data_IF_738289970330
#
_entry.id   IF_738289970330
#
_cell.length_a   1.000
_cell.length_b   1.000
_cell.length_c   1.000
_cell.angle_alpha   90.00
_cell.angle_beta   90.00
_cell.angle_gamma   90.00
#
_symmetry.space_group_name_H-M   'P 1'
#
loop_
_entity.id
_entity.type
_entity.pdbx_description
1 polymer ?
#
# COMPACT_ATOMS: atom_id res chain seq x y z
N UNK A 1 -38.67 -14.08 -1.34
CA UNK A 1 -37.81 -13.18 -1.11
C UNK A 1 -37.59 -13.90 0.25
N UNK A 2 -36.85 -14.42 0.37
CA UNK A 2 -35.96 -14.87 1.88
C UNK A 2 -35.05 -13.74 1.89
N UNK A 3 -35.16 -13.02 3.20
CA UNK A 3 -34.57 -12.21 4.02
C UNK A 3 -33.63 -13.17 4.92
N UNK A 4 -32.54 -13.47 4.30
CA UNK A 4 -31.38 -13.82 5.10
C UNK A 4 -30.84 -13.47 6.52
N UNK A 5 -31.45 -13.67 7.24
CA UNK A 5 -31.10 -12.66 8.60
C UNK A 5 -29.82 -13.69 9.13
N UNK A 6 -28.54 -12.52 9.27
CA UNK A 6 -27.37 -12.08 9.16
C UNK A 6 -26.99 -12.12 10.83
N UNK A 7 -26.36 -12.89 11.43
CA UNK A 7 -25.76 -12.74 13.06
C UNK A 7 -25.22 -11.58 13.21
N UNK A 8 -25.35 -11.12 14.59
CA UNK A 8 -24.58 -9.33 14.65
C UNK A 8 -23.55 -9.37 14.13
N UNK A 9 -22.34 -9.99 14.02
CA UNK A 9 -20.90 -9.90 13.40
C UNK A 9 -20.81 -9.93 11.43
N UNK A 10 -21.89 -10.41 11.22
CA UNK A 10 -21.72 -10.50 9.84
C UNK A 10 -22.31 -9.34 9.55
N UNK A 11 -22.90 -8.87 10.28
CA UNK A 11 -23.91 -7.71 10.19
C UNK A 11 -23.10 -5.95 10.05
N UNK A 12 -21.89 -6.30 10.76
CA UNK A 12 -20.68 -5.34 10.97
C UNK A 12 -19.57 -5.26 10.11
N UNK A 13 -19.55 -6.57 9.38
CA UNK A 13 -18.85 -6.70 8.05
C UNK A 13 -19.32 -6.36 7.34
N UNK A 14 -20.51 -6.57 6.87
CA UNK A 14 -20.96 -6.43 5.56
C UNK A 14 -21.67 -4.28 5.97
N UNK A 15 -21.99 -4.36 6.55
CA UNK A 15 -21.85 -2.97 7.37
C UNK A 15 -20.45 -2.33 6.56
N UNK A 16 -19.50 -2.36 7.14
CA UNK A 16 -18.00 -2.12 7.10
C UNK A 16 -17.97 -2.19 5.56
N UNK A 17 -18.05 -2.97 4.62
CA UNK A 17 -17.67 -3.41 3.21
C UNK A 17 -18.85 -2.28 2.48
N UNK A 18 -20.07 -1.96 3.14
CA UNK A 18 -21.00 -1.33 2.31
C UNK A 18 -20.45 0.11 2.72
N UNK A 19 -20.03 0.76 3.52
CA UNK A 19 -19.48 1.87 4.34
C UNK A 19 -18.18 2.04 2.88
N UNK A 20 -17.58 1.63 3.14
CA UNK A 20 -15.81 1.74 2.44
C UNK A 20 -16.15 1.72 1.32
N UNK A 21 -17.72 1.06 0.64
CA UNK A 21 -18.09 1.26 -0.75
C UNK A 21 -18.87 2.24 -1.58
N UNK A 22 -19.83 2.83 -0.26
CA UNK A 22 -20.85 4.41 -0.63
C UNK A 22 -20.20 5.32 0.40
N UNK A 23 -19.48 5.62 0.64
CA UNK A 23 -19.20 7.02 1.44
C UNK A 23 -19.82 7.21 2.46
N UNK A 24 -21.28 6.27 2.68
CA UNK A 24 -21.90 6.78 3.88
C UNK A 24 -20.80 6.56 5.26
N UNK A 25 -21.46 7.75 5.97
CA UNK A 25 -21.03 8.59 7.49
C UNK A 25 -21.35 7.55 8.92
N UNK A 26 -20.50 6.85 9.35
CA UNK A 26 -21.29 6.69 10.50
C UNK A 26 -20.97 7.39 11.79
N UNK A 27 -21.88 8.16 12.57
CA UNK A 27 -21.77 8.05 13.77
C UNK A 27 -21.60 7.37 14.97
N UNK A 28 -20.28 6.98 15.44
CA UNK A 28 -20.22 6.13 16.53
C UNK A 28 -19.94 7.06 18.07
N UNK A 29 -20.55 6.64 18.90
CA UNK A 29 -20.86 7.56 20.36
C UNK A 29 -21.03 9.41 20.08
N UNK A 30 -22.15 9.62 19.06
CA UNK A 30 -22.59 10.86 19.25
C UNK A 30 -21.81 12.31 18.54
N UNK A 31 -20.83 12.10 18.07
CA UNK A 31 -19.91 12.71 17.06
C UNK A 31 -20.06 12.95 16.01
N UNK A 32 -20.41 13.72 15.24
CA UNK A 32 -20.87 14.04 13.78
C UNK A 32 -19.80 14.70 13.36
N UNK A 33 -19.17 14.61 12.18
CA UNK A 33 -18.50 14.71 11.53
C UNK A 33 -19.31 14.91 10.19
N UNK A 34 -19.08 16.20 9.31
CA UNK A 34 -20.07 16.09 8.39
C UNK A 34 -19.36 16.64 7.17
N UNK A 35 -18.39 16.33 5.98
CA UNK A 35 -17.74 17.14 4.85
C UNK A 35 -18.70 16.61 3.23
N UNK A 36 -18.69 17.17 2.52
CA UNK A 36 -18.90 16.50 1.32
C UNK A 36 -18.52 15.32 1.00
N UNK A 37 -19.38 15.02 -0.24
CA UNK A 37 -19.22 14.06 -1.40
C UNK A 37 -18.05 14.16 -2.64
N UNK A 38 -16.75 13.49 -2.96
CA UNK A 38 -17.10 12.55 -3.74
C UNK A 38 -15.85 11.95 -3.51
N UNK A 39 -14.88 11.75 -2.65
CA UNK A 39 -13.55 10.86 -2.87
C UNK A 39 -13.27 9.72 -1.49
N UNK A 40 -14.48 9.78 -0.43
CA UNK A 40 -14.16 9.62 0.49
C UNK A 40 -14.38 7.96 1.15
N UNK A 41 -14.64 6.75 0.32
CA UNK A 41 -14.37 6.03 0.82
C UNK A 41 -12.94 5.39 0.46
N UNK A 42 -12.15 5.62 -0.58
CA UNK A 42 -10.99 4.93 -0.89
C UNK A 42 -9.81 6.03 0.14
N UNK A 43 -10.62 7.07 0.17
CA UNK A 43 -9.06 7.70 1.64
C UNK A 43 -9.76 7.04 2.82
N UNK A 44 -10.89 6.94 3.01
CA UNK A 44 -11.05 6.34 4.67
C UNK A 44 -10.23 4.74 4.42
N UNK A 45 -10.34 4.00 3.72
CA UNK A 45 -9.40 2.87 3.27
C UNK A 45 -8.26 2.92 3.65
N UNK A 46 -7.22 3.79 2.77
CA UNK A 46 -5.75 4.25 3.25
C UNK A 46 -5.45 4.70 4.41
N UNK A 47 -6.50 5.20 5.38
CA UNK A 47 -6.41 5.63 6.19
C UNK A 47 -6.10 4.78 7.27
N UNK A 48 -7.58 4.13 7.33
CA UNK A 48 -7.93 2.49 8.13
C UNK A 48 -6.41 1.79 7.63
N UNK A 49 -6.00 1.69 7.03
CA UNK A 49 -4.83 0.88 6.19
C UNK A 49 -3.23 1.90 7.17
N UNK A 50 -3.04 2.90 7.44
CA UNK A 50 -2.36 3.50 7.60
C UNK A 50 -2.16 3.64 9.00
N UNK A 51 -3.71 3.38 9.75
CA UNK A 51 -3.65 3.16 11.19
C UNK A 51 -3.35 1.75 11.80
N UNK A 52 -3.61 0.79 10.67
CA UNK A 52 -3.50 -0.73 11.33
C UNK A 52 -1.63 -1.30 10.52
N UNK A 53 -1.25 -0.30 9.81
CA UNK A 53 0.47 -0.10 9.52
C UNK A 53 1.27 0.42 10.76
N UNK A 54 0.71 1.56 10.68
CA UNK A 54 1.39 2.09 12.07
C UNK A 54 1.47 1.08 13.49
N UNK A 55 0.45 0.45 13.73
CA UNK A 55 0.33 -0.56 15.09
C UNK A 55 1.13 -1.54 14.79
N UNK A 56 1.59 -2.07 14.15
CA UNK A 56 2.28 -3.36 13.84
C UNK A 56 3.62 -2.90 13.34
N UNK A 57 3.85 -1.90 13.17
CA UNK A 57 4.91 -1.31 12.56
C UNK A 57 5.88 0.00 13.55
N UNK A 58 5.28 -0.21 14.66
CA UNK A 58 5.09 0.66 15.46
C UNK A 58 7.01 0.73 16.51
N UNK A 59 7.71 -0.44 16.04
CA UNK A 59 8.92 -0.41 16.20
C UNK A 59 9.83 0.60 15.47
N UNK A 60 9.38 1.23 14.35
CA UNK A 60 10.05 2.10 13.32
C UNK A 60 9.90 3.39 14.05
N UNK A 61 10.26 3.73 14.70
CA UNK A 61 10.33 5.17 15.60
C UNK A 61 10.76 5.64 15.23
N UNK A 62 11.25 6.68 13.64
CA UNK A 62 11.77 8.22 12.68
C UNK A 62 11.23 8.28 12.03
N UNK A 63 10.13 7.51 11.59
CA UNK A 63 9.41 8.44 10.04
C UNK A 63 8.81 9.73 10.32
N UNK A 64 8.69 10.09 11.38
CA UNK A 64 8.28 11.31 11.34
C UNK A 64 9.20 12.12 11.18
N UNK A 65 10.56 11.76 11.53
CA UNK A 65 12.01 12.85 11.83
C UNK A 65 12.28 12.49 10.37
N UNK A 66 12.56 11.45 9.62
CA UNK A 66 12.72 11.61 8.04
C UNK A 66 12.03 12.20 7.63
N UNK A 67 10.69 12.17 7.08
CA UNK A 67 9.57 13.10 6.36
C UNK A 67 10.19 14.62 7.50
N UNK A 68 10.50 15.25 8.39
CA UNK A 68 10.29 16.23 8.98
C UNK A 68 11.75 17.12 8.00
N UNK A 69 12.54 16.28 7.92
CA UNK A 69 14.28 16.33 8.00
C UNK A 69 14.43 16.65 6.07
N UNK A 70 13.62 16.06 5.23
CA UNK A 70 13.31 16.49 3.96
C UNK A 70 12.25 16.97 3.53
N UNK A 71 11.25 17.27 4.01
CA UNK A 71 10.13 17.49 3.30
C UNK A 71 10.13 19.24 2.94
N UNK A 72 9.33 19.61 2.19
CA UNK A 72 8.93 20.81 2.16
C UNK A 72 8.09 21.52 2.31
N UNK A 73 7.80 22.44 2.60
CA UNK A 73 6.95 23.42 3.25
C UNK A 73 6.47 24.54 2.28
N UNK A 74 5.14 24.25 1.90
CA UNK A 74 4.14 25.20 1.42
C UNK A 74 3.09 25.85 2.71
N UNK A 75 3.13 27.21 2.98
CA UNK A 75 2.32 27.96 3.95
C UNK A 75 2.24 26.76 5.66
N UNK A 76 1.13 25.99 5.86
CA UNK A 76 0.96 25.14 6.96
C UNK A 76 0.94 23.81 6.54
N UNK A 77 1.46 23.32 5.00
CA UNK A 77 1.37 22.46 4.27
C UNK A 77 2.96 21.91 4.33
N UNK A 78 2.92 20.36 5.17
CA UNK A 78 4.02 19.97 4.72
C UNK A 78 4.09 19.10 3.82
N UNK A 79 5.03 18.60 2.73
CA UNK A 79 5.24 17.78 1.45
C UNK A 79 6.38 17.33 1.10
N UNK A 80 6.40 15.51 0.88
CA UNK A 80 7.40 15.29 -0.24
C UNK A 80 7.46 15.18 -1.53
N UNK A 81 8.35 15.53 -2.64
CA UNK A 81 8.54 15.03 -3.90
C UNK A 81 9.37 14.29 -3.96
N UNK A 82 9.13 13.91 -5.28
CA UNK A 82 10.36 13.27 -5.77
C UNK A 82 12.06 14.21 -5.49
N UNK A 83 12.01 15.10 -5.58
CA UNK A 83 13.35 16.31 -5.22
C UNK A 83 13.33 15.40 -3.82
N UNK A 84 12.57 15.54 -2.83
CA UNK A 84 12.80 14.85 -1.47
C UNK A 84 13.68 13.74 -1.36
N UNK A 85 13.08 12.67 -2.02
CA UNK A 85 13.32 11.37 -2.07
C UNK A 85 15.01 11.30 -2.92
N UNK A 86 15.26 11.84 -3.52
CA UNK A 86 16.67 12.42 -4.26
C UNK A 86 17.97 12.45 -3.30
N UNK A 87 16.94 13.84 -2.95
CA UNK A 87 17.87 14.55 -1.53
C UNK A 87 18.37 13.69 -0.59
N UNK A 88 17.19 12.25 -0.05
CA UNK A 88 17.44 11.68 1.18
C UNK A 88 18.45 10.19 0.40
N UNK A 89 18.40 9.62 -0.53
CA UNK A 89 19.20 8.78 -1.25
C UNK A 89 20.61 9.83 -1.10
N UNK A 90 20.52 10.68 -1.84
CA UNK A 90 22.10 11.24 -1.84
C UNK A 90 22.93 11.54 -0.19
N UNK A 91 22.59 12.24 0.39
CA UNK A 91 22.58 12.07 1.85
C UNK A 91 23.20 10.56 2.84
N UNK A 92 21.33 9.91 2.55
CA UNK A 92 21.81 8.48 3.35
C UNK A 92 22.57 7.52 2.65
N UNK A 93 22.91 7.50 1.14
CA UNK A 93 23.29 6.20 0.07
C UNK A 93 23.87 6.99 -0.75
N UNK A 94 25.23 7.75 -0.11
CA UNK A 94 25.98 8.62 -1.14
C UNK A 94 27.03 7.43 -1.55
N UNK A 95 27.28 6.57 -1.76
CA UNK A 95 27.23 5.29 -2.48
C UNK A 95 26.83 5.03 -3.82
N UNK A 96 25.52 5.24 -3.87
CA UNK A 96 24.26 4.74 -4.97
C UNK A 96 24.63 5.91 -6.13
N UNK A 97 24.69 5.75 -7.30
CA UNK A 97 24.68 6.62 -8.38
C UNK A 97 23.52 6.55 -8.74
N UNK A 98 22.61 7.59 -8.81
CA UNK A 98 21.63 7.78 -9.19
C UNK A 98 21.58 9.11 -10.69
N UNK A 99 20.96 8.04 -11.75
CA UNK A 99 19.94 9.32 -12.59
C UNK A 99 19.01 9.94 -12.57
N UNK A 100 18.87 10.79 -12.84
CA UNK A 100 16.94 10.71 -13.48
C UNK A 100 16.42 10.25 -14.07
N UNK A 101 16.41 9.28 -14.42
CA UNK A 101 15.90 7.80 -14.92
C UNK A 101 15.54 6.73 -13.61
N UNK A 102 16.14 6.22 -12.86
CA UNK A 102 16.56 5.75 -11.75
C UNK A 102 15.71 6.88 -10.57
N UNK A 103 15.85 8.24 -10.35
CA UNK A 103 15.02 8.79 -9.51
C UNK A 103 13.07 8.53 -9.77
N UNK A 104 12.98 9.11 -10.93
CA UNK A 104 12.12 8.75 -11.25
C UNK A 104 11.28 7.64 -10.82
N UNK A 105 11.87 6.37 -11.32
CA UNK A 105 12.02 5.07 -11.00
C UNK A 105 11.68 4.61 -9.80
N UNK A 106 12.25 5.44 -8.62
CA UNK A 106 12.38 5.34 -7.29
C UNK A 106 11.22 5.74 -7.06
N UNK A 107 11.03 6.84 -7.19
CA UNK A 107 9.65 7.68 -7.09
C UNK A 107 8.44 7.30 -7.35
N UNK A 108 8.22 6.46 -8.35
CA UNK A 108 6.97 6.00 -8.89
C UNK A 108 6.70 4.89 -8.12
N UNK A 109 7.84 3.87 -7.93
CA UNK A 109 7.46 2.84 -6.67
C UNK A 109 7.12 3.83 -5.29
N UNK A 110 7.67 4.39 -4.47
CA UNK A 110 7.28 4.96 -3.62
C UNK A 110 5.87 5.30 -3.79
N UNK A 111 6.03 6.25 -4.91
CA UNK A 111 4.15 6.60 -4.86
C UNK A 111 2.75 5.43 -5.20
N UNK A 112 3.57 4.31 -5.63
CA UNK A 112 2.66 3.43 -5.94
C UNK A 112 2.41 3.02 -4.84
N UNK A 113 3.29 2.59 -3.49
CA UNK A 113 2.91 2.26 -2.34
C UNK A 113 2.54 2.96 -1.29
N UNK A 114 2.19 4.24 -1.48
CA UNK A 114 1.99 5.49 -0.88
C UNK A 114 0.08 5.65 -0.92
N UNK A 115 -0.26 4.45 -2.52
CA UNK A 115 -1.57 4.90 -2.57
C UNK A 115 -1.84 3.40 -3.03
N UNK A 116 -1.11 2.63 -2.66
CA UNK A 116 -1.71 0.92 -2.00
C UNK A 116 -2.67 0.40 -1.58
N UNK A 117 -3.82 0.39 -2.43
CA UNK A 117 -4.02 -0.50 -3.59
C UNK A 117 -4.42 0.17 -4.70
N UNK A 118 -4.95 1.15 -4.65
CA UNK A 118 -5.61 2.49 -5.58
C UNK A 118 -4.47 3.02 -6.34
N UNK A 119 -4.42 3.18 -7.69
CA UNK A 119 -3.45 3.75 -8.35
C UNK A 119 -3.90 5.31 -8.25
N UNK A 120 -2.82 6.02 -8.38
CA UNK A 120 -2.69 7.59 -8.48
C UNK A 120 -2.29 8.13 -9.52
N UNK A 121 -2.65 9.12 -9.99
CA UNK A 121 -2.12 9.57 -11.47
C UNK A 121 -1.52 10.73 -11.12
N UNK A 122 -1.22 11.60 -9.99
CA UNK A 122 -1.13 12.67 -9.48
C UNK A 122 0.42 12.97 -8.55
N UNK A 123 1.19 11.93 -9.20
CA UNK A 123 2.68 12.04 -8.82
C UNK A 123 3.61 12.85 -8.13
N UNK A 124 2.82 14.26 -7.73
CA UNK A 124 3.50 15.34 -7.20
C UNK A 124 3.99 15.45 -5.66
N UNK A 125 2.94 15.38 -5.12
CA UNK A 125 3.22 15.34 -3.50
C UNK A 125 2.46 14.73 -3.08
N UNK A 126 2.98 14.14 -1.44
CA UNK A 126 2.78 12.96 -0.43
C UNK A 126 2.82 13.71 0.80
N UNK A 127 1.87 13.89 1.22
CA UNK A 127 1.74 13.99 2.83
C UNK A 127 2.50 13.27 3.86
N UNK A 128 2.67 13.60 5.44
CA UNK A 128 3.26 12.71 6.11
C UNK A 128 2.58 11.27 6.35
N UNK A 129 1.37 11.14 6.49
CA UNK A 129 0.60 10.15 6.08
C UNK A 129 0.98 9.07 5.00
N UNK A 130 0.72 9.68 4.09
CA UNK A 130 0.99 8.78 2.75
C UNK A 130 2.54 8.71 2.62
N UNK A 131 3.71 9.15 2.83
CA UNK A 131 4.66 8.75 3.63
C UNK A 131 4.66 7.40 4.68
N UNK A 132 4.61 7.60 5.67
CA UNK A 132 4.31 7.02 6.47
C UNK A 132 4.11 5.40 5.91
N UNK A 133 2.63 5.30 5.54
CA UNK A 133 2.22 4.11 4.81
C UNK A 133 3.23 3.76 3.51
N UNK A 134 3.79 4.64 2.83
CA UNK A 134 4.46 4.07 1.98
C UNK A 134 5.57 3.42 1.99
N UNK A 135 6.62 3.75 3.49
CA UNK A 135 7.37 3.33 4.13
C UNK A 135 7.62 2.18 4.48
N UNK A 136 6.37 2.22 5.42
CA UNK A 136 5.78 1.21 5.89
C UNK A 136 5.60 -0.45 4.79
N UNK A 137 4.89 -0.28 4.07
CA UNK A 137 4.70 -1.20 2.81
C UNK A 137 5.84 -1.32 2.08
N UNK A 138 6.57 -0.84 1.62
CA UNK A 138 7.69 -0.73 1.11
C UNK A 138 9.42 -1.31 2.05
N UNK A 139 9.46 -0.52 3.08
CA UNK A 139 10.61 -0.90 3.78
C UNK A 139 10.24 -2.38 5.06
N UNK A 140 9.11 -1.43 5.36
CA UNK A 140 9.47 -3.01 6.79
C UNK A 140 8.46 -3.63 6.49
N UNK A 141 8.26 -4.14 5.19
CA UNK A 141 7.77 -5.86 5.05
C UNK A 141 6.41 -5.37 5.21
N UNK A 142 5.32 -4.12 5.31
CA UNK A 142 3.98 -4.11 5.58
C UNK A 142 2.97 -4.58 4.40
N UNK A 143 3.58 -4.99 3.59
CA UNK A 143 2.74 -6.28 2.46
C UNK A 143 2.47 -7.41 3.38
N UNK A 144 3.40 -7.90 4.11
CA UNK A 144 2.91 -9.18 4.31
C UNK A 144 2.08 -9.03 5.64
N UNK A 145 1.27 -7.78 5.77
CA UNK A 145 0.04 -7.43 6.69
C UNK A 145 -1.09 -7.72 6.09
N UNK A 146 -0.68 -7.83 4.87
CA UNK A 146 -2.33 -7.34 3.91
C UNK A 146 -2.83 -8.92 3.24
N UNK A 147 -4.25 -8.81 3.81
CA UNK A 147 -4.62 -9.85 3.94
C UNK A 147 -4.45 -10.72 6.03
N UNK A 148 -4.30 -10.10 6.43
CA UNK A 148 -3.72 -10.63 7.89
C UNK A 148 -4.95 -9.60 8.73
N UNK A 149 -5.30 -10.14 10.47
CA UNK A 149 -5.60 -9.01 11.23
C UNK A 149 -4.74 -9.53 12.52
N UNK A 150 -4.66 -8.54 13.26
CA UNK A 150 -3.78 -8.97 14.32
C UNK A 150 -4.15 -9.90 15.06
N UNK A 151 -2.88 -10.22 15.25
CA UNK A 151 -2.81 -12.31 16.23
C UNK A 151 -1.88 -12.96 15.32
N UNK A 152 -2.68 -13.08 13.99
CA UNK A 152 -1.90 -13.94 13.23
C UNK A 152 -2.94 -14.82 12.62
N UNK A 153 -4.16 -14.93 13.33
CA UNK A 153 -5.37 -16.40 13.69
C UNK A 153 -5.61 -16.28 12.65
N UNK A 154 -5.62 -15.33 11.39
CA UNK A 154 -6.75 -15.59 10.82
C UNK A 154 -6.22 -14.93 9.17
N UNK A 155 -6.35 -15.49 8.06
CA UNK A 155 -6.16 -15.14 7.33
C UNK A 155 -7.13 -15.22 6.04
N UNK A 156 -8.15 -14.52 5.09
CA UNK A 156 -8.80 -14.39 4.03
C UNK A 156 -8.43 -15.45 2.98
N UNK A 157 -7.18 -15.28 2.86
CA UNK A 157 -6.19 -16.69 2.57
C UNK A 157 -5.22 -17.04 2.91
N UNK A 158 -5.05 -18.46 3.05
CA UNK A 158 -3.90 -19.33 3.81
C UNK A 158 -3.04 -19.96 2.49
N UNK A 159 -2.43 -19.06 1.15
CA UNK A 159 -1.73 -19.33 0.32
C UNK A 159 -0.04 -18.49 0.36
N UNK A 160 0.79 -19.42 0.68
CA UNK A 160 2.06 -18.74 0.61
C UNK A 160 2.59 -18.60 -0.79
N UNK A 161 2.51 -19.54 -1.80
CA UNK A 161 2.85 -18.98 -3.43
C UNK A 161 1.65 -17.81 -3.49
N UNK A 162 0.70 -17.69 -3.55
CA UNK A 162 -0.19 -16.20 -3.92
C UNK A 162 0.72 -15.13 -3.21
N UNK A 163 1.12 -14.98 -1.79
CA UNK A 163 1.51 -14.15 -1.30
C UNK A 163 2.85 -13.62 -2.23
N UNK A 164 4.43 -14.54 -2.26
CA UNK A 164 5.45 -14.73 -2.81
C UNK A 164 4.70 -13.61 -4.35
N UNK A 165 4.30 -14.24 -5.29
CA UNK A 165 3.56 -13.84 -6.44
C UNK A 165 2.96 -12.76 -6.64
N UNK A 166 2.08 -12.11 -5.39
CA UNK A 166 1.63 -10.79 -5.10
C UNK A 166 2.71 -10.16 -4.81
N UNK A 167 3.42 -9.99 -4.05
CA UNK A 167 4.66 -8.82 -3.95
C UNK A 167 5.10 -8.76 -4.95
N UNK A 168 5.93 -9.73 -6.20
CA UNK A 168 6.53 -9.99 -7.52
C UNK A 168 5.91 -9.01 -8.69
N UNK A 169 4.49 -9.42 -8.19
CA UNK A 169 3.28 -8.83 -8.97
C UNK A 169 3.47 -6.82 -8.43
N UNK A 170 3.72 -6.09 -7.35
CA UNK A 170 3.43 -5.36 -6.78
C UNK A 170 4.49 -4.59 -7.10
N UNK A 171 5.98 -5.35 -7.16
CA UNK A 171 6.80 -4.77 -7.41
C UNK A 171 6.56 -4.09 -8.69
N UNK A 172 6.52 -5.38 -9.71
CA UNK A 172 6.65 -5.39 -11.56
C UNK A 172 5.98 -3.77 -11.56
N UNK A 173 4.36 -3.93 -10.70
CA UNK A 173 3.66 -2.47 -11.06
C UNK A 173 3.66 -1.42 -10.93
N UNK A 174 4.58 -1.40 -9.74
CA UNK A 174 5.55 -0.13 -8.80
C UNK A 174 6.41 0.71 -9.63
N UNK A 175 7.36 -0.22 -10.56
CA UNK A 175 8.07 0.62 -11.73
C UNK A 175 7.42 0.67 -13.27
N UNK A 176 6.51 0.19 -13.28
CA UNK A 176 5.86 0.84 -14.25
C UNK A 176 4.84 1.93 -14.56
N UNK A 177 4.83 2.61 -15.44
CA UNK A 177 3.53 3.64 -15.25
C UNK A 177 2.55 3.19 -16.20
N UNK A 178 1.31 3.42 -15.16
CA UNK A 178 -0.23 2.64 -15.76
C UNK A 178 -0.80 3.93 -16.74
N UNK A 179 -1.35 2.95 -18.13
CA UNK A 179 -1.53 3.88 -18.77
C UNK A 179 -3.26 3.71 -19.13
N UNK A 180 -4.17 4.31 -18.91
CA UNK A 180 -5.52 4.36 -19.34
C UNK A 180 -5.79 3.53 -20.32
N UNK A 181 -6.45 1.74 -20.17
CA UNK A 181 -6.99 1.36 -21.44
C UNK A 181 -8.04 1.68 -22.02
N UNK A 182 -8.27 2.37 -23.52
CA UNK A 182 -8.89 2.58 -24.13
C UNK A 182 -10.04 1.57 -24.74
N UNK A 183 -10.11 0.08 -24.34
CA UNK A 183 -11.13 -0.71 -25.21
C UNK A 183 -11.90 -1.09 -23.72
N UNK A 184 -12.90 -1.35 -24.55
CA UNK A 184 -14.65 -1.48 -23.99
C UNK A 184 -14.64 -3.33 -23.04
N UNK A 185 -13.01 -3.19 -22.23
CA UNK A 185 -13.68 -4.71 -21.64
C UNK A 185 -12.95 -4.58 -20.47
N UNK A 186 -13.78 -4.30 -19.52
CA UNK A 186 -13.31 -4.49 -17.99
C UNK A 186 -13.02 -5.41 -17.49
N UNK A 187 -11.76 -6.17 -17.80
CA UNK A 187 -10.24 -6.53 -17.13
C UNK A 187 -9.97 -6.16 -15.67
N UNK A 188 -10.75 -5.81 -15.02
CA UNK A 188 -9.32 -5.81 -13.44
C UNK A 188 -8.79 -6.85 -13.03
N UNK A 189 -7.55 -6.35 -13.32
CA UNK A 189 -6.18 -7.89 -13.29
C UNK A 189 -6.80 -8.47 -12.01
N UNK A 190 -7.08 -9.40 -12.09
CA UNK A 190 -6.89 -10.43 -11.02
C UNK A 190 -6.88 -9.88 -9.86
N UNK A 191 -5.57 -9.91 -9.86
CA UNK A 191 -4.09 -9.44 -9.28
C UNK A 191 -4.39 -8.05 -8.43
N UNK A 192 -5.14 -7.07 -9.01
CA UNK A 192 -5.67 -6.12 -8.56
C UNK A 192 -6.72 -6.41 -7.56
N UNK A 193 -7.47 -6.46 -7.94
CA UNK A 193 -8.91 -6.76 -6.88
C UNK A 193 -8.62 -7.66 -5.52
N UNK A 194 -7.56 -8.63 -5.88
CA UNK A 194 -6.87 -9.26 -4.47
C UNK A 194 -5.79 -8.59 -3.94
N UNK A 195 -5.34 -7.48 -4.06
CA UNK A 195 -4.50 -6.63 -3.40
C UNK A 195 -5.37 -5.61 -2.63
N UNK A 196 -6.90 -5.18 -3.21
CA UNK A 196 -7.67 -4.58 -2.05
C UNK A 196 -8.87 -5.52 -1.55
N UNK A 197 -8.98 -6.56 -1.65
CA UNK A 197 -9.53 -7.80 -0.96
C UNK A 197 -8.74 -8.03 0.28
N UNK A 198 -7.07 -7.66 0.26
CA UNK A 198 -5.86 -8.09 1.39
C UNK A 198 -6.29 -6.66 2.39
N UNK A 199 -6.49 -5.84 1.52
CA UNK A 199 -6.59 -4.64 2.27
C UNK A 199 -7.58 -4.24 2.99
N UNK A 200 -8.76 -4.68 2.15
CA UNK A 200 -9.89 -5.05 3.21
C UNK A 200 -10.28 -5.57 4.36
N UNK A 201 -9.51 -6.61 4.13
CA UNK A 201 -9.38 -7.81 5.13
C UNK A 201 -8.63 -7.63 5.77
N UNK A 202 -7.42 -6.77 5.99
CA UNK A 202 -6.40 -5.99 7.39
C UNK A 202 -7.04 -4.61 7.55
N UNK A 203 -8.41 -4.31 7.50
CA UNK A 203 -8.64 -2.74 7.62
C UNK A 203 -9.85 -2.76 8.22
N UNK A 204 -10.44 -4.50 8.70
CA UNK A 204 -12.18 -4.95 8.94
C UNK A 204 -11.98 -4.11 10.21
N UNK A 205 -12.40 -4.08 11.30
CA UNK A 205 -12.91 -3.51 12.26
C UNK A 205 -12.48 -5.17 13.56
N UNK A 206 -11.59 -4.85 14.78
CA UNK A 206 -11.51 -5.77 15.64
C UNK A 206 -12.16 -6.52 16.05
N UNK A 207 -13.47 -6.47 16.13
CA UNK A 207 -14.41 -7.00 17.08
C UNK A 207 -14.67 -7.91 15.88
N UNK A 208 -14.17 -8.45 15.00
CA UNK A 208 -14.76 -9.68 14.10
C UNK A 208 -13.61 -10.29 14.40
N UNK A 209 -14.38 -11.56 14.96
CA UNK A 209 -13.56 -13.62 14.91
C UNK A 209 -13.42 -14.12 13.75
N UNK A 210 -14.39 -13.52 12.46
CA UNK A 210 -15.04 -14.48 11.50
C UNK A 210 -14.15 -13.40 10.10
N UNK A 211 -13.81 -13.77 9.55
CA UNK A 211 -13.49 -14.24 7.65
C UNK A 211 -14.73 -13.51 7.32
N UNK A 212 -14.68 -12.02 6.42
CA UNK A 212 -15.39 -12.26 5.08
C UNK A 212 -15.28 -13.56 4.30
N UNK A 213 -16.32 -13.57 3.85
CA UNK A 213 -16.30 -14.32 2.86
C UNK A 213 -15.49 -13.53 1.67
N UNK A 214 -14.48 -14.88 0.80
CA UNK A 214 -14.00 -14.42 -0.45
C UNK A 214 -15.29 -13.76 -1.51
N UNK A 215 -16.28 -13.84 -1.79
CA UNK A 215 -17.13 -13.18 -2.21
C UNK A 215 -17.53 -11.72 -2.10
N UNK A 216 -17.41 -11.72 -1.09
CA UNK A 216 -18.32 -10.45 -0.16
C UNK A 216 -17.10 -9.20 -0.06
N UNK A 217 -15.57 -9.94 -0.06
CA UNK A 217 -14.38 -9.22 -0.56
C UNK A 217 -13.80 -8.43 -1.59
N UNK A 218 -14.56 -9.54 -2.38
CA UNK A 218 -14.33 -9.45 -4.31
C UNK A 218 -15.63 -8.35 -4.61
N UNK A 219 -16.72 -8.62 -4.29
CA UNK A 219 -17.54 -7.46 -4.71
C UNK A 219 -17.64 -6.20 -4.00
N UNK A 220 -16.55 -5.74 -2.82
CA UNK A 220 -16.64 -4.50 -2.52
C UNK A 220 -15.29 -4.03 -3.36
N UNK A 221 -14.24 -4.65 -3.29
CA UNK A 221 -13.14 -4.84 -3.95
C UNK A 221 -13.13 -3.76 -5.81
N UNK A 222 -13.76 -4.47 -6.37
CA UNK A 222 -14.62 -4.60 -7.47
C UNK A 222 -15.47 -3.27 -7.13
N UNK A 223 -16.11 -2.70 -6.53
CA UNK A 223 -16.80 -1.36 -6.14
C UNK A 223 -16.03 -0.64 -6.14
N UNK A 224 -15.12 -0.73 -5.54
CA UNK A 224 -14.24 0.40 -4.72
C UNK A 224 -13.40 0.43 -6.22
N UNK A 225 -13.08 -0.48 -6.56
CA UNK A 225 -11.99 -0.28 -8.04
C UNK A 225 -12.46 0.48 -9.05
N UNK A 226 -13.87 0.22 -9.30
CA UNK A 226 -14.61 1.11 -10.57
C UNK A 226 -14.87 2.62 -9.73
N UNK A 227 -15.18 3.12 -8.72
CA UNK A 227 -15.15 4.00 -7.99
C UNK A 227 -13.94 5.21 -8.85
N UNK A 228 -12.72 4.17 -8.89
CA UNK A 228 -11.40 4.86 -9.12
C UNK A 228 -11.62 5.38 -10.66
N UNK A 229 -11.23 6.58 -10.74
CA UNK A 229 -11.57 7.00 -12.43
C UNK A 229 -10.36 6.39 -13.25
N UNK A 230 -10.52 5.51 -13.87
CA UNK A 230 -9.60 4.35 -14.85
C UNK A 230 -9.69 3.28 -13.69
N UNK A 231 -9.73 2.87 -12.82
CA UNK A 231 -8.93 1.78 -11.74
C UNK A 231 -8.65 0.67 -12.34
N UNK A 232 -10.15 0.23 -12.76
CA UNK A 232 -10.59 -1.28 -13.58
C UNK A 232 -10.00 -1.01 -14.72
N UNK A 233 -9.44 -0.04 -15.42
CA UNK A 233 -8.68 -0.25 -16.94
C UNK A 233 -7.14 0.04 -17.04
N UNK A 234 -6.38 -0.14 -15.46
CA UNK A 234 -5.15 0.44 -15.48
C UNK A 234 -4.04 -1.12 -15.99
N UNK A 235 -3.58 -0.92 -17.71
CA UNK A 235 -2.65 -1.66 -18.11
C UNK A 235 -1.32 -1.23 -17.37
N UNK A 236 0.15 -1.87 -17.05
CA UNK A 236 1.17 -1.86 -16.79
C UNK A 236 1.91 -2.59 -17.65
N UNK A 237 2.80 -1.65 -18.27
CA UNK A 237 3.68 -2.44 -19.65
C UNK A 237 5.06 -2.30 -18.90
N UNK A 238 5.75 -3.65 -19.12
CA UNK A 238 7.15 -3.35 -18.36
C UNK A 238 8.01 -3.23 -19.34
N UNK A 239 8.43 -1.75 -19.21
CA UNK A 239 9.54 -1.30 -20.02
C UNK A 239 11.07 -1.60 -19.76
N UNK A 240 12.08 -2.60 -21.06
CA UNK A 240 13.13 -3.13 -20.62
C UNK A 240 14.06 -2.10 -19.52
N UNK A 241 14.06 -0.63 -20.10
CA UNK A 241 14.76 0.46 -19.48
C UNK A 241 14.24 0.50 -17.97
N UNK A 242 13.33 0.89 -17.35
CA UNK A 242 12.97 0.56 -16.52
C UNK A 242 13.43 -0.47 -15.45
N UNK A 243 12.88 -1.93 -15.88
CA UNK A 243 13.03 -3.45 -15.13
C UNK A 243 14.80 -2.88 -14.96
N UNK A 244 15.97 -2.58 -16.57
CA UNK A 244 17.64 -2.69 -16.08
C UNK A 244 17.72 -1.89 -15.29
N UNK A 245 16.78 -0.71 -14.90
CA UNK A 245 17.22 0.34 -13.89
C UNK A 245 17.03 -0.06 -12.46
N UNK A 246 16.19 -0.89 -12.48
CA UNK A 246 15.85 -1.60 -10.98
C UNK A 246 16.87 -2.54 -10.67
N UNK A 247 17.20 -3.59 -11.70
CA UNK A 247 18.74 -4.50 -11.63
C UNK A 247 19.71 -3.67 -11.11
N UNK A 248 19.86 -2.42 -12.13
CA UNK A 248 21.10 -1.47 -11.66
C UNK A 248 20.90 -1.33 -10.28
N UNK A 249 20.26 -0.79 -9.97
CA UNK A 249 19.59 -0.13 -8.25
C UNK A 249 20.14 -1.59 -7.40
N UNK A 250 19.93 -2.59 -7.91
CA UNK A 250 19.58 -3.63 -6.71
C UNK A 250 21.18 -4.27 -6.78
N UNK A 251 22.06 -4.51 -7.91
CA UNK A 251 23.66 -4.50 -7.74
C UNK A 251 24.55 -3.53 -7.35
N UNK A 252 24.14 -2.53 -7.67
CA UNK A 252 24.44 -0.98 -7.17
C UNK A 252 24.71 -1.11 -5.28
N UNK A 253 23.34 -1.78 -4.40
CA UNK A 253 23.35 -1.35 -3.41
C UNK A 253 23.55 -2.97 -3.27
N UNK A 254 24.22 -3.99 -3.14
CA UNK A 254 25.02 -5.58 -3.21
C UNK A 254 26.41 -5.14 -3.13
N UNK A 255 26.50 -4.14 -4.36
CA UNK A 255 28.45 -3.47 -3.85
C UNK A 255 28.87 -2.62 -2.77
N UNK A 256 27.50 -2.16 -2.52
CA UNK A 256 27.87 -0.77 -1.69
C UNK A 256 27.69 -1.81 -0.13
N UNK A 257 29.54 -1.28 0.55
CA UNK A 257 29.55 -1.91 1.64
C UNK A 257 29.10 -1.74 2.85
N UNK A 258 28.10 -0.52 2.83
CA UNK A 258 27.33 -0.21 3.63
C UNK A 258 26.30 -1.18 4.25
N UNK A 259 26.01 -0.88 5.92
CA UNK A 259 25.35 -2.34 6.19
C UNK A 259 23.80 -1.55 6.84
N UNK A 260 23.03 -2.38 6.65
CA UNK A 260 22.01 -2.23 7.41
C UNK A 260 22.03 -2.48 8.84
N UNK A 261 22.29 -1.08 10.02
CA UNK A 261 22.97 -1.64 11.20
C UNK A 261 24.12 -2.00 11.14
N UNK A 262 24.49 -3.20 12.80
CA UNK A 262 25.78 -3.30 12.44
C UNK A 262 26.37 -4.73 11.58
N UNK A 263 25.11 -5.45 11.12
CA UNK A 263 25.97 -6.66 10.44
C UNK A 263 25.04 -7.27 8.94
N UNK A 264 23.77 -6.30 8.71
CA UNK A 264 23.27 -6.68 7.36
C UNK A 264 23.69 -6.00 6.13
N UNK A 265 24.22 -6.01 4.89
CA UNK A 265 24.64 -5.27 4.34
C UNK A 265 23.52 -5.10 3.17
N UNK A 266 23.33 -4.07 2.82
CA UNK A 266 22.45 -3.68 1.41
C UNK A 266 21.80 -4.58 0.65
N UNK A 267 20.84 -4.88 0.24
CA UNK A 267 20.48 -5.97 -0.94
C UNK A 267 20.95 -7.73 -0.35
N UNK A 268 21.00 -7.64 0.79
CA UNK A 268 21.15 -9.32 1.33
C UNK A 268 19.61 -9.57 1.58
N UNK A 269 18.99 -10.34 0.82
CA UNK A 269 17.92 -11.37 0.71
C UNK A 269 17.92 -12.22 1.64
N UNK A 270 18.16 -12.07 2.90
CA UNK A 270 17.57 -13.14 3.67
C UNK A 270 15.92 -13.34 4.10
N UNK A 271 15.73 -14.69 3.81
CA UNK A 271 14.60 -15.60 3.87
C UNK A 271 14.57 -15.57 5.17
N UNK A 272 13.30 -15.02 5.93
CA UNK A 272 12.89 -15.39 7.13
C UNK A 272 12.83 -16.43 7.68
N UNK A 273 13.79 -17.20 7.50
CA UNK A 273 13.72 -18.24 8.62
C UNK A 273 13.72 -17.70 10.07
N UNK A 274 12.48 -18.10 10.44
CA UNK A 274 12.10 -17.49 11.92
C UNK A 274 12.83 -17.13 12.67
N UNK A 275 13.35 -16.18 12.99
CA UNK A 275 13.96 -15.59 14.50
C UNK A 275 12.79 -15.46 15.55
N UNK A 276 12.92 -16.95 15.87
CA UNK A 276 12.82 -17.31 16.87
C UNK A 276 13.87 -18.28 17.75
N UNK A 277 14.34 -17.97 18.45
CA UNK A 277 15.01 -18.84 18.90
C UNK A 277 16.58 -18.24 19.18
N UNK A 278 16.44 -17.15 19.66
CA UNK A 278 17.58 -16.35 20.63
C UNK A 278 17.60 -15.58 22.06
#
# INVERSE_FOLDING_TARGET
MYHIHFGPHQRKVERYLDEATTGTVLTFKGISIGYHTDSRSLDSVLNDLGQVLRLKASEVGQLSSIFQSHCFTDGEQRYWTEESLKHHIKINHPGIATTEHTNSLLWRCFHFYAYHPFPRHDMHQIDESVFQRAVILLAVQGTDFLGTQDGGDYFWRNDTDFFYDADFRRILRSINPAFPEHKSQPTSQISVVNNVMGVLATTQPYAVTLAPSPDLLESAARRLLDSVPGGNRLRYRLYADDFSGLVTLLLQLRICSQKWGMTLHYGEFFQSSKLLDL
#
